data_IF_347418174411
#
_entry.id   IF_347418174411
#
_cell.length_a   1.000
_cell.length_b   1.000
_cell.length_c   1.000
_cell.angle_alpha   90.00
_cell.angle_beta   90.00
_cell.angle_gamma   90.00
#
_symmetry.space_group_name_H-M   'P 1'
#
loop_
_entity.id
_entity.type
_entity.pdbx_description
1 polymer ?
#
# COMPACT_ATOMS: atom_id res chain seq x y z
N UNK A 1 -6.36 23.51 -25.72
CA UNK A 1 -6.07 22.42 -25.14
C UNK A 1 -6.91 22.81 -23.89
N UNK A 2 -8.25 22.54 -24.08
CA UNK A 2 -9.26 22.55 -22.84
C UNK A 2 -8.92 21.41 -21.70
N UNK A 3 -8.67 22.23 -20.44
CA UNK A 3 -8.27 21.04 -19.36
C UNK A 3 -9.46 20.82 -18.62
N UNK A 4 -10.11 19.75 -19.02
CA UNK A 4 -11.23 19.39 -17.63
C UNK A 4 -10.64 19.41 -16.34
N UNK A 5 -11.67 20.42 -15.71
CA UNK A 5 -11.46 20.27 -14.77
C UNK A 5 -12.24 19.47 -14.19
N UNK A 6 -11.89 18.66 -14.06
CA UNK A 6 -12.55 17.21 -12.75
C UNK A 6 -12.89 17.96 -11.50
N UNK A 7 -14.33 18.07 -11.05
CA UNK A 7 -14.49 18.94 -10.08
C UNK A 7 -13.79 17.58 -8.82
N UNK A 8 -12.98 17.95 -8.32
CA UNK A 8 -12.55 17.45 -6.77
C UNK A 8 -13.54 17.75 -5.68
N UNK A 9 -14.87 17.47 -5.94
CA UNK A 9 -15.47 17.40 -4.69
C UNK A 9 -14.95 16.99 -3.56
N UNK A 10 -15.92 17.37 -2.52
CA UNK A 10 -15.23 17.04 -1.22
C UNK A 10 -15.05 15.44 -0.93
N UNK A 11 -13.59 14.89 -0.67
CA UNK A 11 -13.68 13.69 -0.61
C UNK A 11 -14.08 13.38 0.67
N UNK A 12 -15.13 12.30 1.01
CA UNK A 12 -15.17 11.71 1.99
C UNK A 12 -14.05 10.32 2.28
N UNK A 13 -13.48 10.61 3.56
CA UNK A 13 -12.74 9.80 3.93
C UNK A 13 -13.69 8.35 4.11
N UNK A 14 -13.18 6.92 3.53
CA UNK A 14 -13.59 5.60 4.34
C UNK A 14 -13.67 5.66 5.50
N UNK A 15 -15.08 4.86 5.90
CA UNK A 15 -14.53 4.20 7.21
C UNK A 15 -13.39 3.26 7.63
N UNK A 16 -12.70 3.55 8.54
CA UNK A 16 -11.94 2.06 8.55
C UNK A 16 -11.77 1.10 10.06
N UNK A 17 -11.67 -0.07 10.17
CA UNK A 17 -11.09 -0.07 8.99
C UNK A 17 -11.69 -0.65 6.94
N UNK A 18 -11.15 -0.39 6.37
CA UNK A 18 -11.68 -0.25 4.90
C UNK A 18 -11.75 -2.15 4.82
N UNK A 19 -12.79 -2.72 4.91
CA UNK A 19 -13.00 -4.62 4.58
C UNK A 19 -13.02 -4.44 3.06
N UNK A 20 -13.90 -3.97 2.69
CA UNK A 20 -14.39 -4.25 1.31
C UNK A 20 -14.46 -2.80 0.01
N UNK A 21 -13.38 -3.18 -0.23
CA UNK A 21 -13.60 -1.34 -1.46
C UNK A 21 -14.54 -1.73 -2.54
N UNK A 22 -15.34 -2.50 -2.70
CA UNK A 22 -16.35 -3.22 -3.45
C UNK A 22 -17.47 -2.15 -3.27
N UNK A 23 -17.48 -2.05 -1.47
CA UNK A 23 -18.73 -1.33 -0.99
C UNK A 23 -18.60 0.26 -0.76
N UNK A 24 -17.30 0.69 -0.99
CA UNK A 24 -16.81 2.11 -1.25
C UNK A 24 -17.87 2.91 -1.37
N UNK A 25 -18.22 4.37 -1.61
CA UNK A 25 -18.98 5.21 -2.58
C UNK A 25 -18.39 5.93 -3.37
N UNK A 26 -18.53 6.39 -4.02
CA UNK A 26 -17.87 7.28 -5.31
C UNK A 26 -16.75 8.02 -4.29
N UNK A 27 -17.62 8.90 -3.11
CA UNK A 27 -16.67 9.55 -2.55
C UNK A 27 -15.17 8.81 -2.48
N UNK A 28 -15.49 8.15 -1.23
CA UNK A 28 -14.33 7.51 -0.73
C UNK A 28 -13.83 6.51 -1.63
N UNK A 29 -14.11 6.22 -2.83
CA UNK A 29 -12.98 5.70 -4.27
C UNK A 29 -12.10 6.77 -4.21
N UNK A 30 -12.91 8.16 -4.53
CA UNK A 30 -11.79 9.04 -4.98
C UNK A 30 -10.71 9.54 -4.29
N UNK A 31 -10.93 9.78 -2.70
CA UNK A 31 -10.33 9.49 -1.46
C UNK A 31 -9.01 8.79 -1.84
N UNK A 32 -9.63 7.41 -1.76
CA UNK A 32 -8.33 6.07 -1.80
C UNK A 32 -7.33 6.22 -3.23
N UNK A 33 -7.78 6.57 -4.13
CA UNK A 33 -7.45 6.93 -5.45
C UNK A 33 -6.33 8.06 -5.26
N UNK A 34 -6.93 9.32 -4.33
CA UNK A 34 -6.08 10.36 -4.23
C UNK A 34 -5.02 9.96 -3.61
N UNK A 35 -5.50 9.42 -2.48
CA UNK A 35 -3.90 9.09 -0.97
C UNK A 35 -3.25 7.99 -1.99
N UNK A 36 -3.40 7.11 -2.60
CA UNK A 36 -2.60 6.20 -3.09
C UNK A 36 -2.06 7.03 -4.60
N UNK A 37 -2.28 7.64 -5.45
CA UNK A 37 -1.45 8.53 -6.02
C UNK A 37 -0.57 9.30 -5.56
N UNK A 38 -0.90 10.03 -4.35
CA UNK A 38 0.07 10.65 -3.85
C UNK A 38 1.25 10.14 -3.26
N UNK A 39 1.09 9.06 -2.60
CA UNK A 39 2.19 8.00 -2.37
C UNK A 39 3.22 7.39 -3.47
N UNK A 40 2.26 6.55 -4.70
CA UNK A 40 3.02 6.60 -5.64
C UNK A 40 3.91 7.66 -6.46
N UNK A 41 3.44 8.76 -6.34
CA UNK A 41 4.24 9.56 -6.82
C UNK A 41 5.21 10.65 -6.25
N UNK A 42 4.47 10.57 -4.92
CA UNK A 42 5.67 11.55 -4.18
C UNK A 42 7.30 11.06 -4.39
N UNK A 43 7.83 12.15 -4.64
CA UNK A 43 8.80 12.60 -4.73
C UNK A 43 9.79 13.56 -3.78
N UNK A 44 8.45 13.88 -3.00
CA UNK A 44 8.37 15.09 -2.35
C UNK A 44 8.96 14.86 -0.69
N UNK A 45 9.85 14.95 -0.22
CA UNK A 45 10.44 15.95 0.73
C UNK A 45 9.57 15.94 2.60
N UNK A 46 10.34 14.81 3.37
CA UNK A 46 10.71 15.99 4.72
C UNK A 46 11.40 14.64 4.93
N UNK A 47 11.88 13.59 5.10
CA UNK A 47 12.69 12.34 5.62
C UNK A 47 13.20 11.40 5.23
N UNK A 48 14.72 11.14 5.24
CA UNK A 48 15.61 10.36 4.57
C UNK A 48 14.97 8.96 5.15
N UNK A 49 14.26 8.48 4.08
CA UNK A 49 13.78 7.20 4.04
C UNK A 49 14.43 6.40 2.83
N UNK A 50 15.27 5.42 3.88
CA UNK A 50 16.14 4.20 2.86
C UNK A 50 15.35 3.81 1.55
N UNK A 51 16.09 4.02 0.43
CA UNK A 51 15.76 3.67 -1.25
C UNK A 51 14.84 2.42 -1.16
N UNK A 52 14.96 1.26 -0.35
CA UNK A 52 13.92 -0.14 -0.55
C UNK A 52 13.02 0.14 -0.15
N UNK A 53 12.44 1.13 1.03
CA UNK A 53 11.40 1.26 1.64
C UNK A 53 10.40 2.43 1.09
N UNK A 54 11.12 3.41 0.55
CA UNK A 54 10.57 4.33 -0.42
C UNK A 54 10.04 3.52 -1.76
N UNK A 55 11.12 2.55 -2.27
CA UNK A 55 10.64 1.86 -3.81
C UNK A 55 9.71 1.41 -3.65
N UNK A 56 9.52 0.45 -1.84
CA UNK A 56 7.82 -0.47 -1.60
C UNK A 56 7.32 0.03 -1.55
N UNK A 57 6.97 1.53 -1.40
CA UNK A 57 5.71 2.13 -0.67
C UNK A 57 5.40 2.61 -2.03
N UNK A 58 5.89 3.38 -3.12
CA UNK A 58 5.55 3.66 -4.21
C UNK A 58 5.25 2.53 -5.06
N UNK A 59 5.52 1.18 -5.29
CA UNK A 59 5.61 0.11 -5.74
C UNK A 59 3.96 -0.47 -5.14
N UNK A 60 3.56 -0.48 -3.93
CA UNK A 60 2.78 -0.54 -3.37
C UNK A 60 1.43 0.00 -3.75
N UNK A 61 1.69 1.00 -3.39
CA UNK A 61 1.09 2.33 -3.79
C UNK A 61 0.51 2.28 -5.18
N UNK A 62 0.60 2.19 -6.08
CA UNK A 62 0.80 2.39 -7.41
C UNK A 62 -0.18 0.83 -7.67
N UNK A 63 0.78 -0.18 -7.17
CA UNK A 63 -0.26 -1.45 -7.21
C UNK A 63 -1.87 -1.55 -6.95
N UNK A 64 -1.82 -0.96 -5.97
CA UNK A 64 -3.24 -1.15 -5.05
C UNK A 64 -4.46 0.01 -5.83
N UNK A 65 -3.85 0.97 -5.94
CA UNK A 65 -4.34 2.10 -7.16
C UNK A 65 -4.71 1.75 -8.24
N UNK A 66 -3.81 0.82 -9.20
CA UNK A 66 -4.67 -0.19 -10.17
C UNK A 66 -5.50 -1.16 -9.95
N UNK A 67 -5.40 -1.81 -8.89
CA UNK A 67 -6.25 -2.65 -8.49
C UNK A 67 -7.72 -1.99 -7.83
N UNK A 68 -7.70 -0.79 -7.46
CA UNK A 68 -8.64 0.08 -7.50
C UNK A 68 -9.69 0.65 -8.62
N UNK A 69 -8.95 0.91 -9.59
CA UNK A 69 -9.56 1.84 -10.39
C UNK A 69 -9.67 0.27 -11.51
N UNK A 70 -8.89 -0.53 -11.34
CA UNK A 70 -9.93 -2.08 -12.01
C UNK A 70 -10.86 -2.65 -11.46
N UNK A 71 -11.37 -2.22 -10.28
CA UNK A 71 -12.17 -3.17 -9.51
C UNK A 71 -11.83 -4.38 -9.39
N UNK A 72 -10.62 -4.55 -8.96
CA UNK A 72 -10.47 -5.43 -8.72
C UNK A 72 -10.01 -6.02 -6.62
N UNK A 73 -11.15 -7.20 -6.57
CA UNK A 73 -10.79 -7.67 -4.84
C UNK A 73 -9.54 -7.57 -4.72
N UNK A 74 -9.40 -7.03 -3.52
CA UNK A 74 -7.98 -6.97 -2.29
C UNK A 74 -8.12 -8.21 -1.74
N UNK A 75 -6.47 -8.98 -1.88
CA UNK A 75 -6.62 -9.54 -0.68
C UNK A 75 -6.23 -8.99 0.90
N UNK A 76 -6.71 -10.26 1.63
CA UNK A 76 -6.50 -9.79 3.23
C UNK A 76 -4.74 -9.05 3.23
N UNK A 77 -3.66 -9.62 2.98
CA UNK A 77 -2.22 -8.36 3.28
C UNK A 77 -2.69 -7.26 2.65
N UNK A 78 -3.60 -7.11 1.12
CA UNK A 78 -3.59 -6.24 0.64
C UNK A 78 -4.49 -4.83 1.56
N UNK A 79 -5.31 -5.42 1.76
CA UNK A 79 -6.38 -5.02 3.24
C UNK A 79 -5.35 -3.91 4.00
N UNK A 80 -4.96 -5.16 4.85
CA UNK A 80 -4.43 -4.30 6.20
C UNK A 80 -3.09 -3.72 5.63
N UNK A 81 -2.34 -3.75 4.63
CA UNK A 81 -1.63 -2.23 3.94
C UNK A 81 -2.17 -1.53 3.68
N UNK A 82 -3.52 -1.46 2.85
CA UNK A 82 -4.10 -0.56 3.02
C UNK A 82 -4.51 0.39 4.11
N UNK A 83 -4.89 -0.27 5.00
CA UNK A 83 -5.48 0.22 6.67
C UNK A 83 -4.00 0.81 6.92
N UNK A 84 -3.49 0.45 7.11
CA UNK A 84 -1.90 0.91 7.49
C UNK A 84 -1.49 2.34 6.87
N UNK A 85 -1.93 2.20 5.49
CA UNK A 85 -1.37 3.51 4.38
C UNK A 85 -2.23 4.47 5.31
N UNK A 86 -3.31 4.17 5.64
CA UNK A 86 -4.50 5.38 5.98
C UNK A 86 -4.46 5.57 7.18
N UNK A 87 -4.11 5.15 8.61
CA UNK A 87 -4.03 5.11 9.69
C UNK A 87 -2.72 6.23 10.11
N UNK A 88 -1.42 5.57 9.51
CA UNK A 88 -0.11 6.22 9.42
C UNK A 88 -0.37 7.85 8.97
N UNK A 89 -1.40 7.99 7.73
CA UNK A 89 -1.28 9.50 7.31
C UNK A 89 -2.24 10.03 7.98
N UNK A 90 -3.20 9.33 9.16
CA UNK A 90 -3.31 10.57 9.83
C UNK A 90 -2.23 10.70 11.54
N UNK A 91 -1.63 9.99 11.09
CA UNK A 91 -0.73 10.44 12.23
C UNK A 91 0.14 11.38 12.21
N UNK A 92 0.99 12.04 13.08
CA UNK A 92 2.03 13.08 12.94
C UNK A 92 3.14 12.22 12.52
N UNK A 93 4.13 12.88 11.56
CA UNK A 93 5.43 11.65 10.89
C UNK A 93 6.12 11.21 11.83
N UNK A 94 6.42 11.83 13.03
CA UNK A 94 7.32 11.23 14.53
C UNK A 94 6.86 9.68 15.15
N UNK A 95 5.07 9.54 14.53
CA UNK A 95 4.49 8.65 14.98
C UNK A 95 3.99 7.84 14.14
N UNK A 96 4.45 7.88 12.88
CA UNK A 96 4.36 7.20 11.50
C UNK A 96 5.28 5.78 11.84
N UNK A 97 4.33 4.74 11.72
CA UNK A 97 5.11 4.07 11.85
C UNK A 97 5.57 2.53 10.64
N UNK A 98 6.99 1.91 10.36
CA UNK A 98 6.87 0.95 9.08
C UNK A 98 5.52 0.66 9.08
N UNK A 99 5.43 0.06 7.91
CA UNK A 99 4.32 -1.29 7.55
C UNK A 99 4.81 -2.63 8.06
N UNK A 100 5.41 -2.96 8.25
CA UNK A 100 6.45 -3.98 8.20
C UNK A 100 7.77 -3.96 7.58
N UNK A 101 8.00 -5.33 7.67
CA UNK A 101 9.07 -5.60 7.16
C UNK A 101 8.90 -6.40 5.10
N UNK A 102 9.57 -6.21 4.15
CA UNK A 102 9.26 -6.34 3.24
C UNK A 102 10.41 -6.97 2.49
N UNK A 103 10.20 -8.10 1.44
CA UNK A 103 11.73 -8.30 0.03
C UNK A 103 11.00 -8.12 -1.26
N UNK A 104 11.28 -7.07 -1.66
CA UNK A 104 10.75 -6.72 -3.13
C UNK A 104 10.71 -7.85 -3.91
N UNK A 105 10.16 -8.48 -4.65
CA UNK A 105 10.33 -9.34 -5.81
C UNK A 105 11.31 -9.71 -6.75
N UNK A 106 11.84 -8.34 -7.09
CA UNK A 106 12.91 -7.90 -7.42
C UNK A 106 14.22 -8.23 -6.89
N UNK A 107 14.77 -8.88 -6.14
CA UNK A 107 15.45 -8.94 -5.11
C UNK A 107 15.54 -10.31 -5.22
N UNK A 108 14.28 -11.24 -5.16
CA UNK A 108 14.29 -12.55 -4.97
C UNK A 108 14.64 -12.80 -6.96
N UNK A 109 14.21 -12.29 -7.21
CA UNK A 109 14.86 -13.07 -8.91
C UNK A 109 16.26 -12.81 -9.28
N UNK A 110 17.39 -11.85 -8.51
CA UNK A 110 18.60 -12.16 -8.95
C UNK A 110 18.93 -12.75 -7.87
N UNK A 111 18.49 -13.78 -6.90
CA UNK A 111 18.99 -14.95 -6.27
C UNK A 111 18.86 -16.13 -6.75
N UNK A 112 20.37 -16.80 -6.58
CA UNK A 112 20.41 -18.29 -7.91
C UNK A 112 19.62 -19.06 -6.81
N UNK A 113 18.66 -18.87 -5.73
CA UNK A 113 18.16 -19.96 -5.11
C UNK A 113 17.11 -19.73 -4.30
N UNK A 114 16.26 -18.54 -5.55
CA UNK A 114 14.69 -18.32 -4.94
C UNK A 114 13.72 -18.97 -4.50
N UNK A 115 13.68 -20.16 -4.80
CA UNK A 115 12.77 -20.63 -4.49
C UNK A 115 12.89 -21.28 -2.95
N UNK A 116 14.35 -21.79 -2.79
CA UNK A 116 14.02 -21.73 -0.84
C UNK A 116 14.41 -20.70 -0.13
N UNK A 117 14.54 -19.41 -0.57
CA UNK A 117 14.57 -18.48 -0.24
C UNK A 117 12.65 -17.91 0.39
N UNK A 118 11.86 -18.34 -1.06
CA UNK A 118 10.41 -18.08 -0.85
C UNK A 118 9.88 -19.24 0.00
N UNK A 119 10.51 -20.45 0.20
CA UNK A 119 10.05 -20.78 1.26
C UNK A 119 9.84 -20.67 2.62
N UNK A 120 11.64 -20.17 2.68
CA UNK A 120 11.48 -19.96 4.29
C UNK A 120 10.86 -18.57 4.71
N UNK A 121 10.67 -17.55 3.36
CA UNK A 121 9.68 -16.07 3.45
C UNK A 121 8.41 -16.84 4.09
N UNK A 122 7.80 -17.89 3.14
CA UNK A 122 6.67 -17.87 3.74
C UNK A 122 6.42 -19.02 4.94
N UNK A 123 7.61 -19.51 5.48
CA UNK A 123 7.59 -20.12 6.52
C UNK A 123 7.63 -19.57 7.96
N UNK A 124 8.00 -18.06 7.66
CA UNK A 124 8.36 -16.69 8.96
C UNK A 124 7.39 -16.04 8.84
N UNK A 125 6.42 -16.22 7.76
CA UNK A 125 4.86 -15.37 7.99
C UNK A 125 4.90 -14.02 6.91
N UNK A 126 5.50 -14.62 6.21
CA UNK A 126 5.51 -13.59 4.85
C UNK A 126 4.22 -13.89 3.84
N UNK A 127 3.75 -12.67 3.32
CA UNK A 127 2.69 -12.60 2.77
C UNK A 127 3.05 -12.51 1.55
N UNK A 128 2.73 -13.25 -0.30
CA UNK A 128 2.23 -12.47 -1.11
C UNK A 128 1.72 -11.51 -1.88
N UNK A 129 2.26 -10.30 -1.83
CA UNK A 129 1.81 -9.25 -2.55
C UNK A 129 1.68 -9.62 -3.98
N UNK A 130 1.14 -9.80 -5.03
CA UNK A 130 1.40 -10.29 -6.09
C UNK A 130 2.30 -8.57 -7.20
N UNK A 131 3.22 -9.22 -8.21
CA UNK A 131 4.08 -8.37 -8.65
C UNK A 131 4.67 -6.88 -8.35
N UNK A 132 4.76 -7.18 -6.49
CA UNK A 132 5.77 -6.26 -5.63
C UNK A 132 6.19 -7.24 -4.85
N UNK A 133 5.72 -7.64 -3.86
CA UNK A 133 6.89 -8.23 -2.75
C UNK A 133 6.63 -9.33 -1.76
N UNK A 134 7.11 -10.20 -1.35
CA UNK A 134 6.92 -10.68 0.12
C UNK A 134 6.61 -9.55 1.33
N UNK A 135 5.37 -9.31 1.88
CA UNK A 135 5.38 -8.37 3.42
C UNK A 135 4.87 -9.57 3.96
N UNK A 136 5.24 -8.84 5.77
CA UNK A 136 5.40 -9.11 7.30
C UNK A 136 4.89 -7.98 7.61
N UNK A 137 3.40 -8.06 7.92
CA UNK A 137 3.13 -6.50 8.65
C UNK A 137 3.16 -6.68 10.70
N UNK A 138 3.51 -5.33 10.82
CA UNK A 138 4.22 -5.51 12.31
C UNK A 138 2.63 -6.23 12.62
N UNK A 139 3.25 -6.51 14.01
CA UNK A 139 1.62 -7.32 14.72
C UNK A 139 1.11 -6.13 16.00
N UNK A 140 1.46 -4.62 15.78
CA UNK A 140 0.91 -3.57 16.13
C UNK A 140 -0.49 -3.21 15.12
N UNK A 141 -0.94 -3.46 14.15
CA UNK A 141 -1.90 -3.62 13.52
C UNK A 141 -2.71 -3.97 13.90
N UNK A 142 -3.06 -4.20 15.42
CA UNK A 142 -4.74 -4.95 16.04
C UNK A 142 -5.55 -3.94 16.05
N UNK A 143 -6.15 -3.98 15.23
CA UNK A 143 -7.57 -3.47 14.97
C UNK A 143 -8.27 -3.68 16.45
N UNK A 144 -8.22 -2.87 17.17
CA UNK A 144 -8.69 -2.29 18.60
C UNK A 144 -10.01 -1.44 17.86
#
# INVERSE_FOLDING_TARGET
MNRIKVPFGRKKKPKLPVEDISALSSMEFDHLLYVLNELATSYRDAHPMPYDIRTFHQLIAFHLANKLTKQQTYSNIELRILNGILENRNLPIKERETLGDFVLLREIDELNNSNEFITQLTETGFQLVENVAYVRLNDAIKHN
#
